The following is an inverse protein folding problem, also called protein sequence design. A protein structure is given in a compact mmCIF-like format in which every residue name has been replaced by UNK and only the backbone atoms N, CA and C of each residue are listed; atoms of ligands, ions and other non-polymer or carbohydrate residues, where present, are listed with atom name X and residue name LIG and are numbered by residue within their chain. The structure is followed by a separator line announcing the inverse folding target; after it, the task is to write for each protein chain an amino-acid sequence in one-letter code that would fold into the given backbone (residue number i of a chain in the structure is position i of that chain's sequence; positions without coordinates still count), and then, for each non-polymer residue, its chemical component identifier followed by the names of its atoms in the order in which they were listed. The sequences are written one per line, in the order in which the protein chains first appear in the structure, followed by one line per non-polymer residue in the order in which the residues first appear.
data_IF_273711564162
#
_entry.id   IF_273711564162
#
_cell.length_a   1.000
_cell.length_b   1.000
_cell.length_c   1.000
_cell.angle_alpha   90.00
_cell.angle_beta   90.00
_cell.angle_gamma   90.00
#
_symmetry.space_group_name_H-M   'P 1'
#
loop_
_entity.id
_entity.type
_entity.pdbx_description
1 polymer ?
#
# COMPACT_ATOMS: atom_id res chain seq x y z
N UNK A 1 -21.98 -18.65 -10.70
CA UNK A 1 -21.71 -17.29 -10.39
C UNK A 1 -20.43 -17.55 -10.17
N UNK A 2 -19.42 -16.92 -11.32
CA UNK A 2 -18.24 -17.18 -11.62
C UNK A 2 -17.40 -16.76 -11.03
N UNK A 3 -16.83 -17.28 -9.69
CA UNK A 3 -15.81 -16.88 -8.73
C UNK A 3 -14.57 -16.06 -9.01
N UNK A 4 -14.98 -15.11 -7.97
CA UNK A 4 -13.92 -13.81 -8.65
C UNK A 4 -12.66 -14.13 -7.96
N UNK A 5 -11.20 -13.99 -9.19
CA UNK A 5 -10.21 -14.33 -8.68
C UNK A 5 -9.21 -13.78 -7.53
N UNK A 6 -8.33 -14.27 -7.47
CA UNK A 6 -7.69 -13.26 -5.94
C UNK A 6 -7.33 -11.55 -6.85
N UNK A 7 -6.43 -11.75 -7.94
CA UNK A 7 -6.04 -10.37 -9.01
C UNK A 7 -7.73 -9.80 -9.37
N UNK A 8 -8.61 -9.90 -9.42
CA UNK A 8 -10.14 -9.14 -9.68
C UNK A 8 -10.25 -8.74 -7.79
N UNK A 9 -10.07 -9.41 -6.92
CA UNK A 9 -10.31 -9.01 -5.21
C UNK A 9 -9.56 -8.03 -5.24
N UNK A 10 -8.27 -8.16 -5.66
CA UNK A 10 -7.34 -7.09 -5.43
C UNK A 10 -7.58 -5.72 -5.90
N UNK A 11 -7.95 -5.55 -7.39
CA UNK A 11 -8.48 -4.57 -8.06
C UNK A 11 -9.58 -3.99 -7.14
N UNK A 12 -10.58 -4.61 -6.85
CA UNK A 12 -11.78 -4.09 -6.02
C UNK A 12 -11.10 -3.36 -4.91
N UNK A 13 -10.26 -4.35 -3.90
CA UNK A 13 -9.87 -3.46 -3.08
C UNK A 13 -9.03 -2.51 -3.24
N UNK A 14 -8.07 -2.14 -4.16
CA UNK A 14 -7.27 -1.39 -4.88
C UNK A 14 -8.49 -0.08 -5.32
N UNK A 15 -9.26 -0.32 -6.00
CA UNK A 15 -10.51 0.51 -6.05
C UNK A 15 -11.16 1.33 -4.99
N UNK A 16 -11.63 0.61 -4.44
CA UNK A 16 -12.23 1.08 -2.59
C UNK A 16 -11.14 1.84 -2.10
N UNK A 17 -9.75 1.45 -1.87
CA UNK A 17 -8.43 2.35 -1.11
C UNK A 17 -8.53 3.13 -2.20
N UNK A 18 -8.06 3.72 -3.29
CA UNK A 18 -8.50 4.27 -4.23
C UNK A 18 -9.78 5.78 -3.48
N UNK A 19 -10.63 4.96 -3.90
CA UNK A 19 -11.86 5.63 -3.63
C UNK A 19 -12.26 6.31 -1.96
N UNK A 20 -11.39 5.77 -1.04
CA UNK A 20 -11.60 6.08 -0.02
C UNK A 20 -10.19 7.26 0.38
N UNK A 21 -9.25 7.66 -0.78
CA UNK A 21 -8.09 8.34 -0.48
C UNK A 21 -8.75 9.73 -0.89
N UNK A 22 -9.12 9.23 -2.30
CA UNK A 22 -9.80 10.83 -2.71
C UNK A 22 -11.15 11.46 -1.88
N UNK A 23 -11.82 10.25 -1.57
CA UNK A 23 -12.66 10.61 0.05
C UNK A 23 -12.42 11.93 0.67
N UNK A 24 -10.90 10.91 1.06
CA UNK A 24 -10.39 12.08 2.29
C UNK A 24 -9.45 12.79 1.86
N UNK A 25 -9.36 13.28 0.95
CA UNK A 25 -8.04 14.44 0.19
C UNK A 25 -9.22 15.65 -0.15
N UNK A 26 -10.27 14.97 -0.81
CA UNK A 26 -11.60 16.30 -1.68
C UNK A 26 -12.55 16.37 -0.58
N UNK A 27 -13.37 15.70 -0.26
CA UNK A 27 -14.15 15.93 1.07
C UNK A 27 -14.30 16.56 2.38
N UNK A 28 -12.87 15.53 2.52
CA UNK A 28 -12.46 15.86 4.15
C UNK A 28 -11.43 16.87 3.67
N UNK A 29 -10.99 17.16 2.86
CA UNK A 29 -9.74 17.92 2.87
C UNK A 29 -8.68 18.04 3.88
N UNK A 30 -8.88 16.12 4.47
CA UNK A 30 -7.54 15.99 4.82
C UNK A 30 -6.30 16.24 4.62
N UNK A 31 -5.34 16.38 5.01
CA UNK A 31 -3.43 16.50 4.31
C UNK A 31 -3.62 14.99 4.59
N UNK A 32 -2.69 14.83 3.08
CA UNK A 32 -2.24 13.70 3.18
C UNK A 32 -1.54 12.83 3.93
N UNK A 33 -0.79 12.81 4.98
CA UNK A 33 -0.15 12.65 5.56
C UNK A 33 -1.19 12.32 7.14
N UNK A 34 -2.81 12.44 6.44
CA UNK A 34 -3.20 12.41 7.85
C UNK A 34 -3.99 10.54 8.48
N UNK A 35 -3.88 10.81 9.52
CA UNK A 35 -4.24 9.71 10.17
C UNK A 35 -5.30 8.77 9.78
N UNK A 36 -6.15 9.35 8.60
CA UNK A 36 -7.28 8.52 7.73
C UNK A 36 -6.40 7.68 6.69
N UNK A 37 -4.79 7.55 6.81
CA UNK A 37 -4.03 6.55 5.96
C UNK A 37 -4.26 5.07 6.71
N UNK A 38 -4.81 5.14 8.29
CA UNK A 38 -5.15 3.68 8.91
C UNK A 38 -6.16 3.31 8.52
N UNK A 39 -6.96 4.04 8.16
CA UNK A 39 -8.47 3.43 7.11
C UNK A 39 -7.96 3.11 6.13
N UNK A 40 -7.14 3.73 5.45
CA UNK A 40 -6.74 3.22 4.12
C UNK A 40 -6.15 1.60 3.90
N UNK A 41 -5.45 1.93 5.19
CA UNK A 41 -4.46 0.49 5.68
C UNK A 41 -5.06 -0.95 6.11
N UNK A 42 -6.44 -0.44 6.63
CA UNK A 42 -7.48 -1.69 7.10
C UNK A 42 -8.10 -1.98 6.18
N UNK A 43 -8.57 -1.38 5.09
CA UNK A 43 -9.10 -1.57 3.84
C UNK A 43 -8.17 -2.59 3.00
N UNK A 44 -6.80 -2.25 2.97
CA UNK A 44 -6.05 -3.54 2.53
C UNK A 44 -5.80 -4.43 3.21
N UNK A 45 -5.43 -4.87 4.10
CA UNK A 45 -5.71 -5.73 5.66
C UNK A 45 -6.66 -6.80 5.23
N UNK A 46 -7.76 -6.18 5.32
CA UNK A 46 -9.22 -6.80 4.95
C UNK A 46 -9.67 -7.37 3.59
N UNK A 47 -9.37 -6.73 2.46
CA UNK A 47 -9.08 -7.33 1.18
C UNK A 47 -7.97 -8.14 1.23
N UNK A 48 -6.67 -8.33 1.38
CA UNK A 48 -6.37 -9.79 1.64
C UNK A 48 -6.91 -11.00 2.43
N UNK A 49 -7.53 -10.70 3.52
CA UNK A 49 -7.95 -11.73 4.93
C UNK A 49 -9.57 -12.45 3.77
N UNK A 50 -9.94 -11.40 3.08
CA UNK A 50 -11.15 -11.43 2.96
C UNK A 50 -10.52 -12.82 1.51
N UNK A 51 -9.76 -12.41 0.22
CA UNK A 51 -9.12 -13.63 -0.57
C UNK A 51 -8.54 -14.46 0.14
N UNK A 52 -7.92 -14.72 1.45
CA UNK A 52 -7.00 -15.93 1.80
C UNK A 52 -8.43 -16.52 2.63
N UNK A 53 -9.43 -16.03 3.31
CA UNK A 53 -10.52 -16.63 4.06
C UNK A 53 -11.72 -17.54 2.94
N UNK A 54 -11.65 -16.68 2.08
CA UNK A 54 -12.67 -17.34 0.41
C UNK A 54 -12.07 -18.57 0.01
N UNK A 55 -10.53 -18.35 -0.44
CA UNK A 55 -9.94 -19.52 -1.06
C UNK A 55 -9.61 -20.72 0.38
N UNK A 56 -9.83 -20.45 1.50
CA UNK A 56 -9.92 -21.51 2.70
C UNK A 56 -11.10 -22.19 2.72
N UNK A 57 -12.17 -21.68 2.30
CA UNK A 57 -13.47 -22.11 2.37
C UNK A 57 -14.06 -23.39 1.05
N UNK A 58 -13.29 -23.36 0.32
CA UNK A 58 -13.37 -23.87 -1.07
C UNK A 58 -12.95 -25.74 -0.57
N UNK A 59 -13.59 -26.50 -1.10
CA UNK A 59 -13.62 -28.09 -1.26
C UNK A 59 -13.00 -28.41 -1.94
N UNK A 60 -11.55 -28.01 -2.09
CA UNK A 60 -10.32 -28.68 -3.00
C UNK A 60 -9.70 -29.57 -1.84
N UNK A 61 -8.64 -30.53 -2.00
CA UNK A 61 -7.80 -30.90 -1.84
C UNK A 61 -6.46 -30.29 -0.71
N UNK A 62 -6.10 -30.88 0.28
CA UNK A 62 -5.39 -30.03 1.22
C UNK A 62 -4.48 -29.25 0.65
N UNK A 63 -4.81 -27.69 1.54
CA UNK A 63 -4.11 -27.14 0.89
C UNK A 63 -2.69 -26.77 1.78
N UNK A 64 -2.14 -26.29 1.17
CA UNK A 64 -0.09 -25.93 1.60
C UNK A 64 -0.23 -24.47 2.29
N UNK A 65 0.68 -24.11 2.38
CA UNK A 65 0.89 -22.69 3.01
C UNK A 65 1.62 -22.03 1.60
N UNK A 66 2.09 -23.06 0.58
CA UNK A 66 2.60 -22.30 -0.85
C UNK A 66 0.99 -21.33 -0.92
N UNK A 67 -0.15 -22.61 -1.40
CA UNK A 67 -1.12 -22.08 -2.03
C UNK A 67 -1.93 -20.93 -0.87
N UNK A 68 -1.79 -20.83 0.08
CA UNK A 68 -2.38 -19.51 0.71
C UNK A 68 -1.70 -18.87 0.61
N UNK A 69 -0.01 -18.48 0.17
CA UNK A 69 0.61 -17.36 0.00
C UNK A 69 0.62 -17.01 -0.75
N UNK A 70 0.26 -17.83 -2.05
CA UNK A 70 0.52 -17.34 -3.96
C UNK A 70 -1.15 -16.91 -4.08
N UNK A 71 -2.14 -17.15 -3.35
CA UNK A 71 -3.34 -16.20 -3.32
C UNK A 71 -3.33 -14.72 -2.85
N UNK A 72 -2.76 -14.67 -1.27
CA UNK A 72 -2.16 -13.49 -1.00
C UNK A 72 -1.86 -12.62 -1.89
N UNK A 73 -0.26 -13.22 -2.20
CA UNK A 73 0.48 -12.44 -2.92
C UNK A 73 0.12 -11.78 -4.32
N UNK A 74 -1.06 -12.54 -4.75
CA UNK A 74 -2.00 -12.48 -6.61
C UNK A 74 -3.11 -11.38 -5.98
N UNK A 75 -3.54 -11.56 -4.65
CA UNK A 75 -4.26 -10.11 -4.42
C UNK A 75 -3.27 -9.02 -3.97
N UNK A 76 -2.56 -9.01 -3.10
CA UNK A 76 -1.77 -7.34 -2.74
C UNK A 76 -0.62 -7.20 -3.66
N UNK A 77 -0.32 -7.73 -4.37
CA UNK A 77 0.60 -7.07 -5.53
C UNK A 77 -0.27 -6.10 -6.26
N UNK A 78 -1.70 -7.00 -7.02
CA UNK A 78 -2.79 -5.83 -7.67
C UNK A 78 -3.02 -4.67 -7.15
N UNK A 79 -3.14 -4.87 -5.60
CA UNK A 79 -3.50 -3.62 -4.77
C UNK A 79 -2.11 -2.54 -4.98
N UNK A 80 -0.76 -3.15 -4.80
CA UNK A 80 0.38 -2.29 -4.52
C UNK A 80 0.37 -1.64 -6.12
N UNK A 81 0.27 -2.34 -6.98
CA UNK A 81 0.03 -1.68 -8.31
C UNK A 81 -0.63 -0.58 -9.05
N UNK A 82 -1.90 -0.60 -8.39
CA UNK A 82 -3.14 0.03 -8.09
C UNK A 82 -2.53 1.45 -7.41
N UNK A 83 -2.40 1.25 -6.08
CA UNK A 83 -1.85 2.08 -5.54
C UNK A 83 -0.67 3.24 -5.85
N UNK A 84 0.30 2.12 -6.76
CA UNK A 84 1.36 3.04 -7.53
C UNK A 84 1.06 4.08 -8.62
N UNK A 85 0.19 3.51 -9.20
CA UNK A 85 -0.50 4.47 -10.06
C UNK A 85 -1.32 5.62 -9.75
N UNK A 86 -2.01 5.45 -8.75
CA UNK A 86 -2.83 6.46 -7.72
C UNK A 86 -1.80 7.36 -7.32
N UNK A 87 -0.76 6.97 -6.65
CA UNK A 87 0.37 7.48 -6.00
C UNK A 87 0.82 8.75 -7.18
N UNK A 88 1.56 8.09 -8.56
CA UNK A 88 1.43 8.67 -9.08
C UNK A 88 0.99 10.25 -9.89
N UNK A 89 -0.72 9.26 -10.17
CA UNK A 89 -1.72 10.16 -10.68
C UNK A 89 -1.46 11.78 -9.79
N UNK A 90 -1.56 11.26 -8.32
CA UNK A 90 -2.23 12.61 -7.55
C UNK A 90 -0.95 13.01 -7.38
N UNK A 91 0.13 12.73 -7.04
CA UNK A 91 1.02 13.86 -7.12
C UNK A 91 1.80 14.03 -8.23
N UNK A 92 1.52 13.97 -9.50
CA UNK A 92 1.93 14.67 -10.77
C UNK A 92 0.42 15.97 -10.73
N UNK A 93 -0.85 16.03 -10.35
CA UNK A 93 -1.80 16.44 -10.52
C UNK A 93 -1.47 17.41 -9.61
N UNK A 94 -1.36 17.38 -8.07
CA UNK A 94 -1.29 18.23 -7.09
C UNK A 94 0.24 18.35 -6.85
N UNK A 95 0.92 19.44 -7.00
CA UNK A 95 2.78 19.63 -6.84
C UNK A 95 2.89 20.69 -5.27
N UNK A 96 1.77 20.70 -5.01
CA UNK A 96 1.38 21.80 -3.76
C UNK A 96 2.15 21.40 -2.72
N UNK A 97 2.00 19.50 -2.39
CA UNK A 97 2.61 18.86 -1.45
C UNK A 97 4.11 18.66 -1.70
N UNK A 98 4.70 18.83 -2.73
CA UNK A 98 6.04 18.87 -2.89
C UNK A 98 6.74 19.82 -2.98
N UNK A 99 6.50 20.99 -2.97
CA UNK A 99 7.02 22.44 -2.96
C UNK A 99 6.57 22.64 -1.46
N UNK A 100 5.63 22.27 -0.64
CA UNK A 100 5.84 22.29 0.69
C UNK A 100 6.83 21.66 1.72
N UNK A 101 6.96 20.61 1.34
CA UNK A 101 8.13 19.46 1.46
C UNK A 101 9.65 20.19 1.42
N UNK A 102 9.36 20.66 0.58
CA UNK A 102 10.40 20.94 -0.18
C UNK A 102 10.90 22.07 0.79
N UNK A 103 9.97 23.35 1.07
CA UNK A 103 9.76 24.42 1.59
C UNK A 103 10.74 24.43 3.10
N UNK A 104 9.92 23.34 3.62
CA UNK A 104 9.95 22.89 5.12
C UNK A 104 11.71 22.55 5.33
N UNK A 105 11.99 21.52 4.32
CA UNK A 105 13.41 20.78 4.24
C UNK A 105 14.14 22.11 4.61
N UNK A 106 14.49 22.92 3.31
CA UNK A 106 14.80 24.33 2.92
C UNK A 106 15.59 25.33 4.75
N UNK A 107 14.09 25.24 4.66
CA UNK A 107 13.59 25.82 6.22
C UNK A 107 14.81 25.25 7.32
N UNK A 108 14.37 24.22 6.99
CA UNK A 108 15.41 23.55 8.11
C UNK A 108 16.85 23.38 7.91
N UNK A 109 17.29 23.00 7.36
CA UNK A 109 18.51 23.40 7.10
C UNK A 109 19.36 24.74 7.03
N UNK A 110 18.88 25.84 6.36
CA UNK A 110 19.15 26.76 7.14
C UNK A 110 19.12 27.25 8.47
N UNK A 111 18.22 27.01 9.27
CA UNK A 111 18.12 26.81 10.69
C UNK A 111 19.38 26.03 11.57
N UNK A 112 20.03 24.95 10.78
CA UNK A 112 20.64 24.29 11.09
C UNK A 112 22.06 25.03 11.22
N UNK A 113 22.29 26.00 10.02
CA UNK A 113 23.62 26.89 9.74
C UNK A 113 24.58 26.23 9.62
N UNK A 114 24.90 24.98 9.10
CA UNK A 114 26.19 24.45 9.14
C UNK A 114 26.19 24.09 7.09
N UNK A 115 25.41 24.94 6.42
CA UNK A 115 25.28 24.35 4.65
C UNK A 115 25.37 25.82 4.10
N UNK A 116 26.16 25.58 2.86
CA UNK A 116 26.44 27.09 2.28
C UNK A 116 24.78 27.71 1.26
N UNK A 117 24.74 28.36 0.87
CA UNK A 117 23.38 28.61 0.38
C UNK A 117 23.21 27.98 -0.94
N UNK A 118 24.31 27.14 -2.14
CA UNK A 118 24.48 26.43 -2.66
C UNK A 118 23.99 25.14 -2.20
N UNK A 119 24.30 24.84 -1.37
CA UNK A 119 24.19 23.50 -1.08
C UNK A 119 22.99 23.13 -0.63
N UNK A 120 22.09 23.84 0.19
CA UNK A 120 20.64 24.35 0.00
C UNK A 120 19.89 23.98 -1.21
N UNK A 121 20.42 24.93 -2.28
CA UNK A 121 19.75 24.57 -3.44
C UNK A 121 20.08 23.59 -4.53
N UNK A 122 20.88 23.17 -4.20
CA UNK A 122 21.49 21.97 -4.90
C UNK A 122 20.41 20.81 -4.06
N UNK A 123 20.02 20.59 -2.97
CA UNK A 123 19.60 19.97 -2.34
C UNK A 123 17.93 19.59 -2.49
N UNK A 124 17.79 21.50 -2.61
CA UNK A 124 16.40 21.62 -3.19
C UNK A 124 15.69 21.34 -4.59
N UNK A 125 16.67 21.34 -5.70
CA UNK A 125 16.68 20.64 -6.97
C UNK A 125 16.61 19.04 -6.80
N UNK A 126 17.71 18.39 -6.01
CA UNK A 126 17.43 16.83 -6.18
C UNK A 126 16.60 16.81 -5.59
N UNK A 127 16.00 16.93 -4.13
CA UNK A 127 14.53 16.33 -3.61
C UNK A 127 13.54 16.69 -4.74
N UNK A 128 13.08 18.20 -5.52
CA UNK A 128 12.64 17.85 -6.43
C UNK A 128 12.36 16.95 -7.35
N UNK A 129 13.56 16.48 -8.02
CA UNK A 129 14.11 15.50 -9.11
C UNK A 129 13.38 13.97 -8.67
N UNK A 130 13.80 13.97 -7.69
CA UNK A 130 13.84 12.54 -6.92
C UNK A 130 12.44 12.72 -6.07
N UNK A 131 11.57 13.50 -5.92
CA UNK A 131 10.57 13.43 -5.05
C UNK A 131 9.14 12.37 -5.33
N UNK A 132 8.77 12.15 -6.98
CA UNK A 132 8.17 11.17 -7.28
C UNK A 132 8.72 9.74 -7.86
N UNK A 133 9.66 9.39 -8.19
CA UNK A 133 10.47 8.17 -7.34
C UNK A 133 10.35 7.60 -6.21
N UNK A 134 10.44 8.65 -5.29
CA UNK A 134 10.66 8.33 -3.58
C UNK A 134 8.90 7.96 -3.40
N UNK A 135 8.12 8.88 -3.64
CA UNK A 135 6.50 8.51 -3.25
C UNK A 135 5.86 7.74 -4.16
N UNK A 136 6.49 6.74 -4.99
CA UNK A 136 6.02 5.50 -5.23
C UNK A 136 7.11 4.47 -5.08
N UNK A 137 7.99 4.78 -4.90
CA UNK A 137 8.74 3.97 -4.04
C UNK A 137 8.32 3.67 -2.91
N UNK A 138 8.14 4.45 -2.25
CA UNK A 138 7.96 4.47 -0.64
C UNK A 138 6.34 3.53 -0.19
N UNK A 139 5.40 3.95 -1.32
CA UNK A 139 3.91 3.82 -1.13
C UNK A 139 4.27 1.93 -1.81
N UNK A 140 5.03 1.79 -2.63
CA UNK A 140 5.06 0.13 -3.13
C UNK A 140 5.65 -0.44 -2.10
N UNK A 141 6.76 0.19 -1.49
CA UNK A 141 7.64 -1.14 -0.02
C UNK A 141 6.55 -0.91 0.43
N UNK A 142 5.95 -0.41 1.29
CA UNK A 142 5.22 -0.27 2.61
C UNK A 142 4.04 -1.34 2.29
N UNK A 143 3.57 -1.13 1.06
CA UNK A 143 2.09 -2.45 0.90
C UNK A 143 2.76 -3.50 0.73
N UNK A 144 4.14 -4.10 -0.23
CA UNK A 144 4.99 -5.02 -0.61
C UNK A 144 5.10 -5.62 0.89
N UNK A 145 5.86 -4.86 2.03
CA UNK A 145 6.18 -5.27 2.98
C UNK A 145 5.14 -5.78 3.96
N UNK A 146 4.10 -5.00 3.61
CA UNK A 146 2.77 -4.96 5.21
C UNK A 146 1.75 -6.11 4.30
N UNK A 147 1.54 -6.18 2.81
CA UNK A 147 1.10 -7.18 2.16
C UNK A 147 1.72 -9.05 2.72
N UNK A 148 2.77 -9.13 2.64
CA UNK A 148 3.86 -10.14 2.35
C UNK A 148 3.71 -10.78 4.29
N UNK A 149 3.40 -9.58 5.08
CA UNK A 149 3.67 -9.97 6.81
C UNK A 149 2.13 -10.37 7.19
N UNK A 150 1.42 -9.97 6.42
CA UNK A 150 -0.11 -9.89 6.39
C UNK A 150 -0.54 -11.48 6.09
N UNK A 151 -0.10 -11.86 4.56
CA UNK A 151 -0.26 -12.92 4.14
C UNK A 151 0.46 -14.04 4.25
N UNK A 152 1.61 -14.43 5.46
CA UNK A 152 2.68 -15.01 5.91
C UNK A 152 1.79 -15.26 7.05
N UNK A 153 1.18 -14.47 8.18
CA UNK A 153 0.68 -14.58 9.41
C UNK A 153 -0.71 -15.39 9.23
N UNK A 154 -1.73 -14.76 7.96
CA UNK A 154 -2.94 -15.85 7.89
C UNK A 154 -2.56 -16.74 7.23
N UNK A 155 -1.94 -17.29 6.00
CA UNK A 155 -1.31 -18.33 5.37
C UNK A 155 -0.63 -19.66 6.30
N UNK A 156 -0.35 -18.44 7.23
CA UNK A 156 0.67 -20.22 8.37
C UNK A 156 -0.48 -20.37 9.19
N UNK A 157 -1.34 -19.67 9.50
CA UNK A 157 -2.85 -19.77 10.74
C UNK A 157 -3.54 -21.03 9.56
N UNK A 158 -4.39 -20.39 8.86
CA UNK A 158 -4.86 -20.98 7.99
C UNK A 158 -4.64 -22.80 7.69
N UNK A 159 -3.18 -23.27 7.07
CA UNK A 159 -2.37 -24.01 7.09
C UNK A 159 -2.53 -24.91 7.81
N UNK A 160 -2.07 -24.24 9.48
CA UNK A 160 -2.11 -25.25 10.53
C UNK A 160 -3.81 -25.77 11.12
N UNK A 161 -4.79 -25.16 10.55
CA UNK A 161 -6.12 -25.52 10.82
C UNK A 161 -6.75 -26.21 10.04
N UNK A 162 -6.33 -26.69 8.64
CA UNK A 162 -6.75 -27.91 7.81
C UNK A 162 -5.62 -29.02 7.79
N UNK A 163 -4.99 -29.05 8.41
CA UNK A 163 -4.06 -30.25 8.84
C UNK A 163 -5.06 -31.04 10.04
N UNK A 164 -5.65 -30.35 10.75
CA UNK A 164 -6.46 -30.92 12.09
C UNK A 164 -7.89 -31.47 12.01
N UNK A 165 -8.56 -31.18 10.39
CA UNK A 165 -9.37 -31.49 10.43
C UNK A 165 -9.41 -32.85 9.08
N UNK A 166 -8.26 -32.98 8.58
CA UNK A 166 -7.92 -34.07 8.16
C UNK A 166 -7.53 -35.22 9.01
N UNK A 167 -7.84 -35.38 10.57
CA UNK A 167 -6.85 -36.38 11.30
C UNK A 167 -8.43 -36.39 11.82
N UNK A 168 -9.50 -36.68 11.25
CA UNK A 168 -10.51 -36.77 12.40
C UNK A 168 -11.13 -38.04 11.08
#
# INVERSE_FOLDING_TARGET
MKEITPAQKGLITGALMVTASLFSLYILKYPFESYFQFIVYSIFCLGILWGLITYSKKLTEKKSFKDYFSVGFKTFIVICLVMAVFTYIYFNLNTGFRDEKIAENTRLLVLQGDHLPKEIEDNSKQLKKMFMPMMISSAVFRYLILGALITIITAGFLSRKNTTVASK
#
